data_IF_104758961847
#
_entry.id   IF_104758961847
#
_cell.length_a   1.000
_cell.length_b   1.000
_cell.length_c   1.000
_cell.angle_alpha   90.00
_cell.angle_beta   90.00
_cell.angle_gamma   90.00
#
_symmetry.space_group_name_H-M   'P 1'
#
loop_
_entity.id
_entity.type
_entity.pdbx_description
1 polymer ?
#
# COMPACT_ATOMS: atom_id res chain seq x y z
N UNK A 1 22.33 1.94 17.88
CA UNK A 1 21.59 1.10 17.33
C UNK A 1 22.53 0.44 16.59
N UNK A 2 22.31 -1.06 16.21
CA UNK A 2 23.50 -1.48 15.70
C UNK A 2 23.47 -1.54 13.95
N UNK A 3 24.07 -0.75 13.09
CA UNK A 3 23.72 -1.08 12.09
C UNK A 3 24.02 -2.35 11.54
N UNK A 4 23.32 -2.94 10.82
CA UNK A 4 23.34 -4.61 10.21
C UNK A 4 23.91 -4.25 9.15
N UNK A 5 25.37 -4.75 9.07
CA UNK A 5 26.37 -5.09 7.61
C UNK A 5 25.07 -5.28 6.30
N UNK A 6 25.14 -4.67 5.33
CA UNK A 6 24.39 -5.26 4.31
C UNK A 6 23.26 -5.27 4.20
N UNK A 7 22.37 -4.39 4.49
CA UNK A 7 21.11 -4.08 4.71
C UNK A 7 20.67 -2.79 3.72
N UNK A 8 19.14 -2.39 3.24
CA UNK A 8 18.85 -1.37 2.60
C UNK A 8 17.94 -1.11 3.83
N UNK A 9 17.62 -0.17 4.52
CA UNK A 9 16.46 0.42 4.83
C UNK A 9 15.70 1.13 4.94
N UNK A 10 14.31 0.24 4.89
CA UNK A 10 12.76 0.80 4.47
C UNK A 10 12.53 1.42 5.72
N UNK A 11 12.24 3.06 5.78
CA UNK A 11 11.79 3.62 7.37
C UNK A 11 10.20 4.25 6.94
N UNK A 12 9.37 4.67 7.30
CA UNK A 12 8.26 5.09 7.53
C UNK A 12 8.15 5.98 9.11
N UNK A 13 8.49 7.53 9.01
CA UNK A 13 8.77 8.71 9.60
C UNK A 13 7.46 8.90 10.09
N UNK A 14 6.50 9.06 11.33
CA UNK A 14 5.62 9.50 12.09
C UNK A 14 5.45 10.07 13.32
N UNK A 15 7.03 10.23 13.55
CA UNK A 15 7.48 11.15 14.99
C UNK A 15 6.90 12.69 14.64
N UNK A 16 7.29 12.86 16.16
CA UNK A 16 6.90 14.39 16.15
C UNK A 16 8.13 15.14 16.54
N UNK A 17 9.21 16.27 16.21
CA UNK A 17 7.95 16.60 14.42
C UNK A 17 9.28 15.34 13.60
N UNK A 18 8.19 15.65 12.51
CA UNK A 18 8.12 14.55 11.76
C UNK A 18 9.47 14.52 10.34
N UNK A 19 10.18 13.62 10.48
CA UNK A 19 11.72 13.66 10.04
C UNK A 19 12.85 13.65 10.89
N UNK A 20 12.49 13.32 12.23
CA UNK A 20 13.55 13.11 13.35
C UNK A 20 14.28 12.30 13.12
N UNK A 21 13.99 10.99 12.47
CA UNK A 21 14.45 9.50 12.12
C UNK A 21 15.50 10.12 10.83
N UNK A 22 14.88 11.08 9.64
CA UNK A 22 16.20 11.14 9.18
C UNK A 22 17.62 12.39 9.66
N UNK A 23 17.16 13.19 10.38
CA UNK A 23 17.61 13.97 11.15
C UNK A 23 19.02 13.10 11.88
N UNK A 24 17.94 12.39 12.88
CA UNK A 24 18.85 11.49 14.09
C UNK A 24 20.07 10.32 13.18
N UNK A 25 19.45 10.01 12.36
CA UNK A 25 19.88 8.84 11.77
C UNK A 25 20.97 8.69 10.24
N UNK A 26 19.96 9.73 9.79
CA UNK A 26 20.38 9.87 7.75
C UNK A 26 22.41 10.29 7.90
N UNK A 27 22.92 10.74 8.93
CA UNK A 27 24.31 10.83 8.67
C UNK A 27 24.67 9.97 9.17
N UNK A 28 24.41 9.59 10.14
CA UNK A 28 25.33 7.85 10.62
C UNK A 28 24.70 6.68 9.63
N UNK A 29 24.15 6.62 8.62
CA UNK A 29 23.96 5.98 7.61
C UNK A 29 24.70 6.57 6.25
N UNK A 30 24.58 7.53 6.20
CA UNK A 30 25.22 7.87 4.84
C UNK A 30 27.19 7.91 4.98
N UNK A 31 27.42 8.02 6.55
CA UNK A 31 29.00 7.85 7.02
C UNK A 31 29.01 5.97 6.71
N UNK A 32 28.14 5.13 6.68
CA UNK A 32 28.08 3.77 6.52
C UNK A 32 27.87 3.19 5.38
N UNK A 33 27.91 4.30 4.21
CA UNK A 33 27.90 3.79 2.65
C UNK A 33 26.58 3.88 2.43
N UNK A 34 25.54 4.05 2.87
CA UNK A 34 24.20 4.22 2.39
C UNK A 34 23.96 5.37 1.54
N UNK A 35 22.94 5.10 0.55
CA UNK A 35 22.46 6.49 -0.20
C UNK A 35 21.02 6.57 0.60
N UNK A 36 20.98 8.21 0.84
CA UNK A 36 19.90 8.67 1.46
C UNK A 36 18.63 9.06 0.40
N UNK A 37 17.26 8.36 0.53
CA UNK A 37 16.48 8.90 -0.11
C UNK A 37 15.57 9.60 0.69
N UNK A 38 14.24 10.33 -0.18
CA UNK A 38 13.22 10.96 0.83
C UNK A 38 12.28 11.04 0.25
N UNK A 39 11.00 10.76 0.24
CA UNK A 39 9.07 11.20 -0.16
C UNK A 39 8.59 10.90 1.22
N UNK A 40 8.31 12.60 1.26
CA UNK A 40 7.71 13.58 1.97
C UNK A 40 6.27 14.60 1.53
N UNK A 41 5.38 13.52 2.05
CA UNK A 41 3.89 13.70 1.61
C UNK A 41 3.60 15.18 2.76
N UNK A 42 4.46 15.34 3.56
CA UNK A 42 4.13 16.73 4.34
C UNK A 42 4.30 17.98 3.93
N UNK A 43 5.44 18.00 2.98
CA UNK A 43 6.36 19.15 2.82
C UNK A 43 7.02 18.66 1.13
N UNK A 44 6.43 18.81 0.20
CA UNK A 44 7.25 18.18 -1.08
C UNK A 44 8.24 18.71 -1.97
N UNK A 45 8.13 20.13 -1.17
CA UNK A 45 9.46 21.00 -1.45
C UNK A 45 10.67 20.72 -0.72
N UNK A 46 10.55 19.12 0.17
CA UNK A 46 11.41 18.47 0.96
C UNK A 46 11.73 17.26 0.65
N UNK A 47 10.72 16.61 -0.50
CA UNK A 47 10.75 15.56 -0.68
C UNK A 47 11.79 15.00 -2.17
N UNK A 48 12.13 14.17 -2.47
CA UNK A 48 12.49 13.79 -3.80
C UNK A 48 11.24 13.47 -4.72
N UNK A 49 11.05 13.10 -5.66
CA UNK A 49 10.07 13.23 -6.76
C UNK A 49 10.14 11.65 -7.04
N UNK A 50 8.93 11.62 -6.82
CA UNK A 50 8.76 9.80 -6.82
C UNK A 50 7.53 9.92 -8.30
N UNK A 51 7.60 9.37 -9.68
CA UNK A 51 6.83 9.12 -10.73
C UNK A 51 6.05 7.58 -10.58
N UNK A 52 5.15 7.37 -10.28
CA UNK A 52 4.64 5.68 -10.80
C UNK A 52 4.67 5.46 -11.98
N UNK A 53 4.58 6.18 -13.04
CA UNK A 53 4.91 5.65 -14.42
C UNK A 53 6.16 5.02 -14.71
N UNK A 54 7.35 5.45 -13.97
CA UNK A 54 8.49 5.16 -14.32
C UNK A 54 8.64 3.61 -13.77
N UNK A 55 7.80 3.15 -13.03
CA UNK A 55 7.86 1.71 -12.46
C UNK A 55 6.66 0.56 -13.61
N UNK A 56 6.50 1.15 -14.44
CA UNK A 56 5.64 0.52 -15.91
C UNK A 56 6.69 -0.01 -16.49
N UNK A 57 6.56 -1.78 -16.70
CA UNK A 57 7.70 -1.79 -17.33
C UNK A 57 6.65 -2.87 -18.21
N UNK A 58 5.56 -3.47 -18.02
CA UNK A 58 4.28 -4.04 -18.91
C UNK A 58 2.82 -4.16 -18.85
N UNK A 59 2.26 -4.23 -19.23
CA UNK A 59 0.56 -4.62 -19.32
C UNK A 59 0.30 -4.74 -17.59
N UNK A 60 0.75 -5.62 -16.89
CA UNK A 60 0.52 -6.09 -15.96
C UNK A 60 1.09 -4.76 -14.63
N UNK A 61 2.07 -4.05 -14.83
CA UNK A 61 2.43 -2.86 -13.92
C UNK A 61 1.19 -1.77 -14.06
N UNK A 62 0.73 -1.30 -15.34
CA UNK A 62 -0.64 -0.72 -15.50
C UNK A 62 -1.91 -1.07 -14.76
N UNK A 63 -2.14 -2.64 -15.06
CA UNK A 63 -3.40 -3.17 -13.94
C UNK A 63 -2.85 -2.34 -12.59
N UNK A 64 -2.10 -2.72 -11.91
CA UNK A 64 -1.36 -3.06 -10.27
C UNK A 64 -1.07 -1.56 -10.17
N UNK A 65 -1.06 -0.66 -10.62
CA UNK A 65 -0.97 0.86 -10.62
C UNK A 65 -2.29 1.49 -10.83
N UNK A 66 -3.15 1.05 -11.47
CA UNK A 66 -4.67 1.23 -11.19
C UNK A 66 -5.37 0.71 -10.64
N UNK A 67 -5.55 -0.74 -10.04
CA UNK A 67 -5.95 -1.48 -9.00
C UNK A 67 -5.53 -0.57 -7.16
N UNK A 68 -4.16 -0.41 -6.96
CA UNK A 68 -3.84 -0.19 -6.25
C UNK A 68 -4.34 1.78 -6.07
N UNK A 69 -4.41 2.27 -7.17
CA UNK A 69 -5.22 4.28 -7.57
C UNK A 69 -6.32 3.74 -6.65
N UNK A 70 -7.36 2.86 -7.06
CA UNK A 70 -8.93 2.53 -6.96
C UNK A 70 -8.89 2.24 -5.71
N UNK A 71 -8.12 1.76 -5.33
CA UNK A 71 -8.34 0.79 -3.68
C UNK A 71 -8.09 1.75 -3.21
N UNK A 72 -7.41 2.72 -3.11
CA UNK A 72 -6.79 3.70 -2.14
C UNK A 72 -7.22 5.44 -2.31
N UNK A 73 -7.89 5.70 -3.17
CA UNK A 73 -9.15 6.85 -3.64
C UNK A 73 -10.15 6.61 -3.37
N UNK A 74 -11.02 5.62 -2.36
CA UNK A 74 -12.13 5.40 -2.22
C UNK A 74 -12.65 6.26 -1.35
N UNK A 75 -13.69 7.13 -1.44
CA UNK A 75 -14.51 8.25 -0.48
C UNK A 75 -15.05 7.27 0.31
N UNK A 76 -15.52 7.71 1.59
CA UNK A 76 -15.93 6.97 2.92
C UNK A 76 -17.27 6.21 2.47
N UNK A 77 -17.71 6.05 1.47
CA UNK A 77 -19.25 5.66 0.56
C UNK A 77 -19.01 4.15 1.26
N UNK A 78 -20.25 3.47 1.18
CA UNK A 78 -20.32 2.11 0.79
C UNK A 78 -19.64 1.84 -0.59
N UNK A 79 -18.59 0.51 -0.16
CA UNK A 79 -17.73 -0.43 -1.73
C UNK A 79 -18.91 0.08 -2.56
N UNK A 80 -18.13 0.66 -3.53
CA UNK A 80 -19.31 0.86 -4.89
C UNK A 80 -19.42 0.09 -5.47
N UNK A 81 -20.51 -0.40 -6.19
CA UNK A 81 -21.24 -1.12 -6.90
C UNK A 81 -19.68 -1.59 -7.84
N UNK A 82 -19.27 -2.83 -7.71
CA UNK A 82 -18.61 -3.61 -8.56
C UNK A 82 -18.67 -2.91 -10.29
N UNK A 83 -19.49 -2.61 -10.95
CA UNK A 83 -19.54 -1.99 -11.86
C UNK A 83 -18.95 -1.25 -12.30
N UNK A 84 -18.85 0.26 -11.38
CA UNK A 84 -18.06 1.48 -11.57
C UNK A 84 -16.62 1.24 -11.53
N UNK A 85 -16.50 0.22 -10.68
CA UNK A 85 -14.95 0.19 -10.22
C UNK A 85 -14.54 -0.72 -11.63
N UNK A 86 -14.69 -1.39 -12.20
CA UNK A 86 -14.50 -2.13 -13.23
C UNK A 86 -14.52 -1.23 -14.88
N UNK A 87 -15.56 -0.36 -14.62
CA UNK A 87 -15.79 0.80 -16.08
C UNK A 87 -14.88 1.49 -15.84
N UNK A 88 -13.99 2.43 -14.58
CA UNK A 88 -13.20 3.23 -14.40
C UNK A 88 -11.69 2.34 -13.95
N UNK A 89 -11.34 1.02 -14.21
CA UNK A 89 -10.55 -0.03 -14.06
C UNK A 89 -10.27 0.15 -15.82
N UNK A 90 -11.18 -0.15 -16.77
CA UNK A 90 -11.06 0.01 -17.85
C UNK A 90 -10.41 1.23 -18.55
N UNK A 91 -11.38 2.51 -18.15
CA UNK A 91 -10.59 3.76 -19.06
C UNK A 91 -9.41 3.75 -18.47
N UNK A 92 -8.94 3.96 -16.55
CA UNK A 92 -7.45 4.32 -16.16
C UNK A 92 -6.47 3.55 -17.15
N UNK A 93 -7.03 2.02 -17.52
CA UNK A 93 -5.93 1.22 -18.00
C UNK A 93 -5.71 1.59 -19.44
N UNK A 94 -7.02 1.83 -19.89
CA UNK A 94 -6.66 2.33 -21.81
C UNK A 94 -6.05 4.11 -21.56
N UNK A 95 -6.43 5.03 -20.86
CA UNK A 95 -5.13 5.71 -20.81
C UNK A 95 -4.21 6.11 -20.48
N UNK A 96 -3.87 5.09 -19.19
CA UNK A 96 -2.57 5.01 -18.79
C UNK A 96 -1.72 4.06 -19.57
N UNK A 97 -2.68 3.24 -20.24
CA UNK A 97 -1.34 2.33 -21.52
C UNK A 97 -1.56 3.14 -22.35
N UNK A 98 -2.36 4.16 -23.07
CA UNK A 98 -1.94 4.65 -24.21
C UNK A 98 -0.60 6.37 -23.72
N UNK A 99 -0.84 6.81 -22.58
CA UNK A 99 0.60 7.27 -22.58
C UNK A 99 1.59 7.02 -22.28
N UNK A 100 1.69 5.37 -21.64
CA UNK A 100 3.28 4.73 -21.49
C UNK A 100 3.88 4.00 -22.71
N UNK A 101 2.96 4.04 -23.66
CA UNK A 101 3.25 3.23 -24.79
C UNK A 101 3.68 4.24 -26.45
N UNK A 102 2.75 5.47 -26.16
CA UNK A 102 2.32 6.36 -27.32
C UNK A 102 2.90 8.00 -27.01
N UNK A 103 3.21 8.31 -25.40
CA UNK A 103 3.44 9.59 -25.07
C UNK A 103 4.96 9.57 -25.02
N UNK A 104 6.05 10.34 -25.13
CA UNK A 104 7.17 10.50 -24.59
C UNK A 104 7.38 10.54 -23.27
N UNK A 105 8.63 9.79 -23.00
CA UNK A 105 8.95 9.87 -21.94
C UNK A 105 8.50 11.09 -20.20
N UNK A 106 8.76 12.48 -21.17
CA UNK A 106 8.51 13.61 -20.16
C UNK A 106 6.86 13.90 -20.11
N UNK A 107 5.92 13.21 -20.82
CA UNK A 107 4.64 13.27 -20.56
C UNK A 107 4.17 11.93 -20.13
N UNK A 108 4.91 11.07 -19.61
CA UNK A 108 4.59 9.90 -19.00
C UNK A 108 4.11 9.95 -17.23
N UNK A 109 3.35 10.40 -16.66
CA UNK A 109 2.97 11.07 -15.59
C UNK A 109 1.33 11.13 -15.39
N UNK A 110 1.44 11.31 -14.17
CA UNK A 110 -0.51 11.61 -13.77
C UNK A 110 -0.87 12.97 -14.41
N UNK A 111 -0.26 14.49 -14.51
CA UNK A 111 -0.70 15.67 -15.15
C UNK A 111 -0.93 14.87 -16.63
N UNK A 112 -0.18 14.52 -17.31
CA UNK A 112 -0.89 14.23 -18.62
C UNK A 112 -2.49 12.96 -18.52
N UNK A 113 -2.52 12.23 -17.58
CA UNK A 113 -3.45 11.27 -17.19
C UNK A 113 -4.58 12.39 -16.92
N UNK A 114 -4.70 12.95 -16.29
CA UNK A 114 -5.61 14.06 -15.96
C UNK A 114 -5.75 14.92 -16.96
N UNK A 115 -5.06 15.78 -17.96
CA UNK A 115 -5.42 16.21 -19.11
C UNK A 115 -6.05 15.51 -20.00
N UNK A 116 -5.79 14.13 -20.29
CA UNK A 116 -6.48 13.30 -21.16
C UNK A 116 -8.28 13.36 -20.55
N UNK A 117 -8.28 12.84 -19.31
CA UNK A 117 -9.46 12.93 -18.46
C UNK A 117 -10.33 14.14 -19.14
N UNK A 118 -9.39 15.30 -18.55
CA UNK A 118 -10.03 16.90 -18.60
C UNK A 118 -10.41 16.95 -20.30
N UNK A 119 -10.21 16.58 -21.08
CA UNK A 119 -10.09 16.33 -22.54
C UNK A 119 -11.22 15.21 -22.81
N UNK A 120 -12.01 14.79 -22.12
CA UNK A 120 -12.56 13.81 -22.55
C UNK A 120 -13.74 14.38 -22.16
N UNK A 121 -14.73 15.09 -23.31
CA UNK A 121 -16.32 15.56 -22.88
C UNK A 121 -17.16 14.46 -23.67
N UNK A 122 -18.45 14.22 -22.96
CA UNK A 122 -19.35 13.25 -23.32
C UNK A 122 -20.64 14.18 -23.63
N UNK A 123 -21.41 14.33 -24.98
CA UNK A 123 -22.63 14.85 -25.59
C UNK A 123 -23.65 13.65 -25.16
N UNK A 124 -24.71 14.07 -24.73
CA UNK A 124 -25.42 13.04 -24.50
C UNK A 124 -26.84 12.81 -25.29
N UNK A 125 -26.21 14.11 -26.12
CA UNK A 125 -27.11 14.65 -27.37
C UNK A 125 -26.72 13.89 -28.96
N UNK A 126 -25.69 13.65 -28.71
CA UNK A 126 -24.89 13.82 -29.77
C UNK A 126 -24.00 12.16 -30.03
N UNK A 127 -24.60 11.15 -30.01
CA UNK A 127 -23.89 9.80 -30.11
C UNK A 127 -22.76 9.55 -31.14
N UNK A 128 -22.37 10.61 -32.26
CA UNK A 128 -21.22 10.15 -33.24
C UNK A 128 -20.44 11.46 -32.54
N UNK A 129 -20.78 11.81 -31.27
CA UNK A 129 -19.28 12.86 -31.03
C UNK A 129 -18.35 12.95 -30.61
N UNK A 130 -17.28 13.01 -31.22
CA UNK A 130 -15.76 12.46 -30.70
C UNK A 130 -15.01 13.73 -30.20
N UNK A 131 -14.71 13.33 -29.22
CA UNK A 131 -13.67 14.10 -28.06
C UNK A 131 -12.17 13.87 -28.52
N UNK A 132 -11.57 15.23 -28.59
CA UNK A 132 -10.11 15.05 -28.84
C UNK A 132 -9.24 13.43 -28.29
N UNK A 133 -9.76 12.85 -27.33
CA UNK A 133 -8.95 11.28 -26.57
C UNK A 133 -9.58 10.46 -27.96
N UNK A 134 -10.76 10.51 -28.34
CA UNK A 134 -11.16 9.74 -29.08
C UNK A 134 -10.96 9.45 -30.58
N UNK A 135 -10.53 10.90 -31.06
CA UNK A 135 -9.55 10.96 -32.06
C UNK A 135 -8.27 10.17 -31.99
N UNK A 136 -7.27 10.61 -31.25
CA UNK A 136 -6.59 10.02 -30.81
C UNK A 136 -6.53 8.51 -30.65
N UNK A 137 -7.14 7.99 -30.26
CA UNK A 137 -7.40 6.17 -30.01
C UNK A 137 -7.79 5.70 -31.19
N UNK A 138 -8.43 6.40 -31.73
CA UNK A 138 -9.13 6.15 -33.41
C UNK A 138 -7.95 6.02 -34.17
N UNK A 139 -6.81 7.36 -34.47
CA UNK A 139 -5.51 6.79 -35.22
C UNK A 139 -4.82 5.67 -34.70
N UNK A 140 -4.43 5.79 -33.39
CA UNK A 140 -3.65 4.70 -32.99
C UNK A 140 -4.45 3.13 -33.22
N UNK A 141 -6.15 2.71 -33.55
CA UNK A 141 -6.51 1.84 -34.00
C UNK A 141 -6.03 1.86 -35.33
N UNK A 142 -5.86 3.01 -36.06
CA UNK A 142 -5.77 2.12 -37.56
C UNK A 142 -4.30 2.16 -37.63
N UNK A 143 -3.25 2.55 -36.70
CA UNK A 143 -1.98 1.92 -36.83
C UNK A 143 -1.69 0.73 -36.04
N UNK A 144 -2.49 0.71 -34.75
CA UNK A 144 -1.99 -0.82 -34.30
C UNK A 144 -3.51 -1.09 -33.37
N UNK A 145 -4.33 -1.88 -34.48
CA UNK A 145 -5.44 -2.47 -34.16
C UNK A 145 -5.49 -3.41 -32.64
N UNK A 146 -4.36 -4.08 -32.77
CA UNK A 146 -4.32 -4.80 -31.54
C UNK A 146 -3.40 -4.50 -30.04
N UNK A 147 -3.41 -3.21 -30.34
CA UNK A 147 -2.62 -2.60 -29.50
C UNK A 147 -3.55 -2.20 -27.84
N UNK A 148 -2.98 -2.62 -26.87
CA UNK A 148 -3.50 -2.83 -25.70
C UNK A 148 -4.51 -1.87 -24.77
N UNK A 149 -4.08 -0.61 -24.88
CA UNK A 149 -4.55 0.64 -24.68
C UNK A 149 -5.96 0.60 -25.77
N UNK A 150 -5.84 0.11 -27.05
CA UNK A 150 -7.23 0.54 -27.63
C UNK A 150 -8.13 -0.39 -27.53
N UNK A 151 -7.46 -1.61 -27.13
CA UNK A 151 -8.65 -2.90 -26.30
C UNK A 151 -9.27 -2.24 -25.03
N UNK A 152 -8.58 -1.78 -24.38
CA UNK A 152 -9.28 -1.66 -22.92
C UNK A 152 -10.25 -0.43 -23.50
N UNK A 153 -9.92 0.72 -24.23
CA UNK A 153 -10.74 1.91 -24.83
C UNK A 153 -12.08 0.95 -24.97
N UNK A 154 -11.96 0.45 -26.39
CA UNK A 154 -13.02 -0.32 -27.10
C UNK A 154 -14.22 -0.63 -25.72
N UNK A 155 -13.54 -1.13 -24.76
CA UNK A 155 -14.76 -2.04 -23.77
C UNK A 155 -15.32 -0.74 -23.17
N UNK A 156 -15.12 0.38 -22.89
CA UNK A 156 -15.03 1.25 -21.81
C UNK A 156 -15.77 2.16 -22.78
N UNK A 157 -16.10 2.44 -24.32
CA UNK A 157 -17.07 3.10 -24.97
C UNK A 157 -18.36 1.71 -25.48
N UNK A 158 -18.00 0.67 -24.68
CA UNK A 158 -19.52 0.20 -24.80
C UNK A 158 -20.85 1.13 -24.02
N UNK A 159 -19.80 1.31 -22.56
CA UNK A 159 -20.53 2.52 -21.89
C UNK A 159 -21.43 3.79 -22.39
N UNK A 160 -22.74 3.40 -22.56
CA UNK A 160 -24.13 4.88 -22.75
C UNK A 160 -23.73 5.56 -22.03
N UNK A 161 -24.07 6.99 -23.00
CA UNK A 161 -23.07 8.18 -22.70
C UNK A 161 -23.45 8.51 -21.09
N UNK A 162 -24.97 8.88 -20.98
CA UNK A 162 -24.86 8.75 -19.45
C UNK A 162 -24.24 8.03 -18.50
N UNK A 163 -23.53 7.02 -18.90
CA UNK A 163 -23.05 5.81 -17.66
C UNK A 163 -21.39 6.44 -18.17
N UNK A 164 -21.27 6.64 -19.45
CA UNK A 164 -19.60 7.07 -19.63
C UNK A 164 -19.15 8.73 -18.70
N UNK A 165 -20.27 9.36 -19.03
CA UNK A 165 -20.12 10.54 -18.02
C UNK A 165 -19.83 10.84 -16.69
N UNK A 166 -20.76 9.55 -16.05
CA UNK A 166 -20.77 9.19 -14.35
C UNK A 166 -19.26 8.77 -14.22
N UNK A 167 -18.93 7.91 -15.44
CA UNK A 167 -17.60 7.00 -14.94
C UNK A 167 -16.31 8.07 -14.89
N UNK A 168 -16.89 8.94 -15.71
CA UNK A 168 -15.57 10.17 -16.27
C UNK A 168 -15.67 11.17 -14.87
N UNK A 169 -16.61 11.18 -14.32
CA UNK A 169 -17.06 12.07 -12.81
C UNK A 169 -16.15 11.41 -11.79
N UNK A 170 -16.09 10.37 -11.79
CA UNK A 170 -15.65 9.39 -10.72
C UNK A 170 -14.20 9.31 -10.66
N UNK A 171 -13.89 8.89 -12.21
CA UNK A 171 -12.46 9.07 -12.04
C UNK A 171 -11.77 10.44 -12.19
N UNK A 172 -12.43 11.50 -12.36
CA UNK A 172 -12.18 13.04 -11.99
C UNK A 172 -11.67 13.06 -10.36
N UNK A 173 -13.26 12.88 -9.76
CA UNK A 173 -12.66 13.13 -8.66
C UNK A 173 -12.02 12.34 -7.32
N UNK A 174 -11.46 10.90 -8.53
CA UNK A 174 -10.35 10.35 -7.55
C UNK A 174 -8.96 10.60 -7.56
N UNK A 175 -8.85 11.66 -9.03
CA UNK A 175 -7.74 12.31 -9.28
C UNK A 175 -7.59 13.98 -8.42
N UNK A 176 -8.81 13.99 -7.84
CA UNK A 176 -8.78 15.65 -7.43
C UNK A 176 -7.60 16.10 -6.80
N UNK A 177 -6.73 15.27 -5.70
CA UNK A 177 -5.59 15.81 -4.95
C UNK A 177 -4.45 15.80 -6.16
N UNK A 178 -4.57 15.67 -7.47
CA UNK A 178 -3.59 16.08 -8.20
C UNK A 178 -3.97 17.75 -8.86
N UNK A 179 -5.01 18.27 -8.47
CA UNK A 179 -5.13 19.61 -8.50
C UNK A 179 -4.47 20.83 -7.83
N UNK A 180 -3.52 19.81 -6.62
CA UNK A 180 -2.33 20.17 -5.99
C UNK A 180 -1.46 20.40 -6.80
N UNK A 181 -0.95 21.88 -7.90
CA UNK A 181 0.45 21.87 -8.13
C UNK A 181 1.45 21.26 -7.45
N UNK A 182 2.02 21.25 -6.44
CA UNK A 182 3.27 20.41 -5.97
C UNK A 182 3.24 19.30 -6.10
N UNK A 183 1.72 18.46 -5.82
CA UNK A 183 1.79 16.76 -6.00
C UNK A 183 2.09 16.95 -7.20
N UNK A 184 1.53 17.56 -8.21
CA UNK A 184 2.00 17.12 -9.90
C UNK A 184 3.53 17.18 -9.60
N UNK A 185 4.07 18.61 -9.49
CA UNK A 185 5.73 19.12 -9.72
C UNK A 185 6.48 17.54 -9.07
N UNK A 186 5.54 17.11 -7.92
CA UNK A 186 6.36 15.97 -7.30
C UNK A 186 6.63 14.12 -7.83
N UNK A 187 5.22 14.51 -8.75
CA UNK A 187 5.00 13.05 -9.60
C UNK A 187 5.44 13.23 -10.59
N UNK A 188 6.65 13.71 -11.52
CA UNK A 188 6.55 14.92 -12.52
C UNK A 188 7.51 13.94 -12.95
N UNK A 189 8.54 13.08 -12.63
CA UNK A 189 9.81 12.84 -13.06
C UNK A 189 9.77 11.92 -11.25
N UNK A 190 10.72 10.66 -11.79
CA UNK A 190 11.37 10.03 -10.53
C UNK A 190 13.16 10.48 -9.78
N UNK A 191 12.87 10.27 -8.86
CA UNK A 191 14.43 10.37 -8.40
C UNK A 191 14.75 9.41 -7.22
N UNK A 192 13.77 8.32 -6.80
CA UNK A 192 13.59 7.48 -5.97
C UNK A 192 14.29 5.91 -6.34
N UNK A 193 14.10 5.99 -7.63
CA UNK A 193 14.77 4.41 -8.41
C UNK A 193 14.27 3.19 -7.31
N UNK A 194 13.02 2.90 -6.88
CA UNK A 194 13.15 2.10 -6.13
C UNK A 194 13.32 0.37 -6.64
N UNK A 195 13.71 0.64 -7.86
CA UNK A 195 14.38 -1.03 -8.24
C UNK A 195 15.71 -1.12 -7.84
N UNK A 196 16.32 -0.01 -7.50
CA UNK A 196 17.90 -0.20 -7.41
C UNK A 196 17.62 -0.20 -5.57
N UNK A 197 16.89 -0.53 -4.46
CA UNK A 197 17.05 -0.83 -3.12
C UNK A 197 17.24 -2.21 -2.71
N UNK A 198 17.35 -3.47 -3.59
CA UNK A 198 18.12 -4.26 -3.43
C UNK A 198 19.33 -4.50 -3.69
N UNK A 199 20.20 -3.57 -4.97
CA UNK A 199 20.94 -3.76 -5.81
C UNK A 199 22.73 -3.06 -4.74
N UNK A 200 22.00 -1.79 -3.64
CA UNK A 200 23.48 -0.99 -2.93
C UNK A 200 22.38 -0.59 -1.91
N UNK A 201 23.33 -0.51 -0.44
CA UNK A 201 22.84 0.04 0.59
C UNK A 201 22.16 1.37 0.22
N UNK A 202 20.54 1.52 0.44
CA UNK A 202 20.24 2.79 0.03
C UNK A 202 19.02 2.81 1.64
N UNK A 203 18.94 3.94 2.26
CA UNK A 203 18.13 4.09 3.13
C UNK A 203 16.60 5.17 2.24
N UNK A 204 15.29 4.40 2.25
CA UNK A 204 14.73 5.18 1.86
C UNK A 204 13.95 5.74 3.52
N UNK A 205 13.40 7.24 3.01
CA UNK A 205 12.49 7.73 4.27
C UNK A 205 11.34 7.92 3.57
N UNK A 206 9.95 7.58 4.42
CA UNK A 206 8.55 8.30 3.98
C UNK A 206 8.54 8.74 5.25
N UNK A 207 8.21 10.31 5.29
CA UNK A 207 7.43 10.72 5.24
C UNK A 207 6.05 11.56 5.20
N UNK A 208 5.40 11.33 6.36
CA UNK A 208 3.92 11.29 5.70
C UNK A 208 3.10 11.62 7.65
N UNK A 209 1.52 12.06 7.10
CA UNK A 209 0.63 13.13 8.34
C UNK A 209 0.73 11.50 8.99
N UNK A 210 0.18 12.21 10.60
CA UNK A 210 -0.40 11.23 11.57
C UNK A 210 -1.74 11.47 11.09
N UNK A 211 -2.54 12.64 10.84
CA UNK A 211 -3.44 13.37 11.05
C UNK A 211 -4.31 13.47 9.97
N UNK A 212 -3.49 13.37 8.34
CA UNK A 212 -4.13 13.51 7.80
C UNK A 212 -3.77 12.59 6.64
N UNK A 213 -4.84 12.09 5.63
CA UNK A 213 -4.44 10.55 4.84
C UNK A 213 -5.03 11.10 3.20
N UNK A 214 -4.99 12.13 3.13
CA UNK A 214 -5.06 12.58 1.87
C UNK A 214 -4.07 12.31 0.76
N UNK A 215 -3.13 11.84 1.39
CA UNK A 215 -1.83 11.80 0.13
C UNK A 215 -1.11 10.28 0.09
N UNK A 216 -2.00 9.25 1.55
CA UNK A 216 -1.79 8.09 1.51
C UNK A 216 -1.51 7.12 0.21
N UNK A 217 -2.93 7.28 -0.44
CA UNK A 217 -2.84 7.27 -2.04
C UNK A 217 -0.98 6.78 -2.46
N UNK A 218 -0.76 7.77 -2.25
CA UNK A 218 0.75 8.02 -3.14
C UNK A 218 1.82 7.23 -2.21
N UNK A 219 1.28 6.99 -0.97
CA UNK A 219 2.58 5.73 -0.38
C UNK A 219 2.08 4.48 -0.24
N UNK A 220 1.20 4.05 -0.47
CA UNK A 220 0.50 3.09 -0.89
C UNK A 220 0.75 2.21 -2.07
N UNK A 221 1.21 3.24 -3.27
CA UNK A 221 1.40 3.20 -4.63
C UNK A 221 2.89 2.64 -4.39
N UNK A 222 3.72 3.83 -3.73
CA UNK A 222 4.54 3.18 -3.68
C UNK A 222 5.20 1.93 -3.03
N UNK A 223 5.14 1.89 -1.61
CA UNK A 223 4.66 0.43 -1.09
C UNK A 223 4.75 -0.66 -2.22
N UNK A 224 3.60 -0.46 -2.83
CA UNK A 224 3.17 -1.33 -4.16
C UNK A 224 4.05 -2.20 -4.66
N UNK A 225 4.82 -0.52 -5.59
CA UNK A 225 5.45 -0.48 -6.66
C UNK A 225 7.02 -1.01 -6.06
N UNK A 226 7.81 -0.50 -4.95
CA UNK A 226 8.67 -1.67 -4.44
C UNK A 226 8.48 -2.93 -4.18
N UNK A 227 7.33 -3.53 -3.79
CA UNK A 227 7.69 -5.10 -3.39
C UNK A 227 7.54 -5.79 -5.07
N UNK A 228 6.85 -5.22 -5.27
CA UNK A 228 6.80 -6.37 -7.08
C UNK A 228 7.86 -5.67 -7.90
N UNK A 229 8.67 -4.43 -7.69
CA UNK A 229 9.78 -4.20 -8.36
C UNK A 229 11.01 -5.44 -8.13
N UNK A 230 11.37 -4.92 -6.59
CA UNK A 230 11.98 -6.05 -5.63
C UNK A 230 11.98 -7.57 -5.94
N UNK A 231 10.91 -8.07 -5.72
CA UNK A 231 10.25 -9.52 -6.18
C UNK A 231 10.72 -9.80 -7.21
N UNK A 232 10.21 -9.13 -7.96
CA UNK A 232 10.59 -9.28 -9.80
C UNK A 232 11.85 -9.34 -10.17
N UNK A 233 13.12 -8.75 -9.73
CA UNK A 233 14.14 -8.48 -9.89
C UNK A 233 14.78 -9.33 -9.02
N UNK A 234 14.64 -9.77 -8.04
CA UNK A 234 15.05 -10.98 -7.15
C UNK A 234 15.13 -12.51 -7.61
N UNK A 235 13.90 -12.62 -8.88
CA UNK A 235 13.41 -13.90 -9.64
C UNK A 235 13.93 -13.41 -10.68
N UNK A 236 13.87 -12.39 -11.57
CA UNK A 236 14.41 -12.26 -13.09
C UNK A 236 15.93 -12.20 -12.78
N UNK A 237 16.47 -11.29 -12.28
CA UNK A 237 17.94 -10.74 -12.17
C UNK A 237 18.55 -11.34 -11.27
N UNK A 238 18.75 -11.93 -10.44
CA UNK A 238 19.26 -12.45 -8.87
C UNK A 238 18.89 -13.97 -8.99
N UNK A 239 18.27 -14.36 -9.97
CA UNK A 239 18.27 -16.24 -8.96
C UNK A 239 17.24 -15.79 -8.04
N UNK A 240 16.52 -15.79 -7.67
CA UNK A 240 15.46 -15.63 -6.42
C UNK A 240 16.03 -14.94 -5.06
N UNK A 241 17.00 -14.32 -5.52
CA UNK A 241 17.75 -13.52 -3.86
C UNK A 241 18.34 -12.67 -4.11
N UNK A 242 17.81 -11.20 -3.48
CA UNK A 242 18.46 -9.83 -3.60
C UNK A 242 19.57 -10.14 -3.13
N UNK A 243 21.05 -9.36 -4.04
CA UNK A 243 22.25 -9.41 -3.32
C UNK A 243 22.62 -8.73 -2.06
N UNK A 244 21.34 -7.35 -1.61
CA UNK A 244 21.37 -6.72 -0.58
C UNK A 244 19.91 -6.64 0.30
N UNK A 245 19.92 -7.71 1.29
CA UNK A 245 18.71 -7.48 2.15
C UNK A 245 18.22 -6.13 2.33
N UNK A 246 16.76 -6.11 1.64
CA UNK A 246 15.45 -4.82 2.04
C UNK A 246 14.85 -4.75 3.41
N UNK A 247 14.73 -4.09 4.17
CA UNK A 247 14.30 -4.71 5.31
C UNK A 247 13.07 -3.06 5.42
N UNK A 248 11.61 -3.72 5.48
CA UNK A 248 10.83 -2.60 5.59
C UNK A 248 10.42 -2.46 7.02
N UNK A 249 10.40 -1.53 6.87
CA UNK A 249 9.88 -0.81 8.95
C UNK A 249 8.85 0.15 8.72
N UNK A 250 7.70 -0.03 8.71
CA UNK A 250 6.25 0.74 8.58
C UNK A 250 5.69 0.84 9.87
N UNK A 251 6.02 2.07 10.35
CA UNK A 251 5.29 2.86 11.90
C UNK A 251 4.04 2.88 11.22
N UNK A 252 2.89 2.64 12.03
CA UNK A 252 1.81 2.68 11.78
C UNK A 252 1.00 2.19 10.72
N UNK A 253 1.13 0.92 10.10
CA UNK A 253 1.06 -0.08 8.83
C UNK A 253 -0.43 0.38 8.63
N UNK A 254 -1.07 0.78 9.45
CA UNK A 254 -2.65 0.76 8.80
C UNK A 254 -3.18 2.05 8.54
N UNK A 255 -2.28 3.36 9.16
CA UNK A 255 -2.79 4.74 8.06
C UNK A 255 -1.62 4.70 6.68
N UNK A 256 -1.24 4.33 6.38
CA UNK A 256 -0.72 3.95 4.99
C UNK A 256 -1.73 3.84 3.54
N UNK A 257 -2.72 3.26 3.88
CA UNK A 257 -3.78 2.67 2.89
C UNK A 257 -3.66 1.70 2.91
N UNK A 258 -4.04 0.67 1.61
CA UNK A 258 -4.02 -0.79 1.27
C UNK A 258 -2.88 -1.10 0.60
N UNK A 259 -2.08 -2.10 0.90
CA UNK A 259 -1.29 -2.27 0.10
C UNK A 259 -1.63 -3.81 -0.49
N UNK A 260 -2.52 -3.70 -2.14
CA UNK A 260 -2.55 -5.00 -2.18
C UNK A 260 -2.27 -5.70 -2.19
N UNK A 261 -3.18 -7.23 -1.83
CA UNK A 261 -2.41 -8.48 -1.82
C UNK A 261 -1.30 -8.59 -0.73
N UNK A 262 -1.12 -7.90 0.48
CA UNK A 262 -0.14 -7.82 1.15
C UNK A 262 -0.03 -8.76 2.54
N UNK A 263 -1.25 -9.89 2.15
CA UNK A 263 -1.52 -11.44 2.89
C UNK A 263 -0.34 -12.40 2.09
N UNK A 264 0.04 -12.05 0.39
CA UNK A 264 0.57 -12.82 -0.38
C UNK A 264 2.12 -12.83 -0.59
N UNK A 265 1.96 -11.09 -0.19
CA UNK A 265 3.33 -10.50 -0.15
C UNK A 265 4.43 -10.93 1.06
N UNK A 266 3.82 -10.90 2.28
CA UNK A 266 4.34 -11.58 3.70
C UNK A 266 5.03 -12.99 3.31
N UNK A 267 3.96 -13.57 2.44
CA UNK A 267 4.45 -14.82 3.19
C UNK A 267 5.49 -15.53 2.05
N UNK A 268 5.77 -14.37 1.11
CA UNK A 268 6.76 -14.95 0.16
C UNK A 268 8.34 -13.94 0.02
N UNK A 269 8.01 -13.17 0.63
CA UNK A 269 9.67 -12.05 0.48
C UNK A 269 10.56 -12.36 0.83
N UNK A 270 10.42 -13.13 2.24
CA UNK A 270 11.41 -13.76 2.66
C UNK A 270 12.98 -14.69 2.46
N UNK A 271 11.97 -15.30 1.47
CA UNK A 271 13.16 -16.41 0.23
C UNK A 271 13.90 -14.91 -0.60
N UNK A 272 13.22 -13.68 -1.09
CA UNK A 272 14.16 -12.82 -1.46
C UNK A 272 15.08 -11.85 -0.97
N UNK A 273 14.81 -11.96 0.31
CA UNK A 273 16.06 -11.17 1.15
C UNK A 273 15.24 -9.67 1.52
N UNK A 274 13.94 -9.99 1.52
CA UNK A 274 12.88 -8.76 1.66
C UNK A 274 12.13 -9.25 3.05
N UNK A 275 12.04 -7.81 4.05
CA UNK A 275 11.69 -8.47 5.56
C UNK A 275 10.76 -7.05 5.42
N UNK A 276 9.54 -7.16 6.07
CA UNK A 276 8.55 -6.49 6.24
C UNK A 276 8.30 -6.54 8.12
N UNK A 277 8.37 -5.11 8.95
CA UNK A 277 8.01 -5.00 10.15
C UNK A 277 6.70 -4.02 10.37
N UNK A 278 5.66 -4.57 10.61
CA UNK A 278 4.45 -3.70 10.76
C UNK A 278 4.43 -3.35 12.22
N UNK A 279 4.07 -1.96 12.17
CA UNK A 279 3.74 -1.31 13.95
C UNK A 279 2.34 -0.88 13.87
N UNK A 280 2.11 -1.64 14.65
CA UNK A 280 0.29 -1.64 14.65
C UNK A 280 -0.17 -1.01 16.45
N UNK A 281 -0.67 0.40 17.05
CA UNK A 281 -1.41 0.13 18.21
C UNK A 281 -2.77 -0.78 18.49
N UNK A 282 -3.07 -1.17 17.34
CA UNK A 282 -3.84 -2.66 18.07
C UNK A 282 -4.31 -3.51 16.64
N UNK A 283 -4.84 -4.49 16.61
CA UNK A 283 -5.15 -5.89 15.74
C UNK A 283 -6.39 -5.32 14.86
N UNK A 284 -7.33 -4.36 15.81
CA UNK A 284 -8.18 -3.74 14.91
C UNK A 284 -8.31 -3.11 13.53
N UNK A 285 -7.46 -2.44 13.81
CA UNK A 285 -6.81 -1.55 12.97
C UNK A 285 -6.22 -2.16 11.44
N UNK A 286 -5.55 -3.02 11.50
CA UNK A 286 -5.18 -4.19 10.51
C UNK A 286 -6.39 -5.11 10.02
N UNK A 287 -7.30 -5.22 10.85
CA UNK A 287 -8.77 -6.09 10.29
C UNK A 287 -9.43 -5.00 9.64
N UNK A 288 -9.60 -3.61 10.35
CA UNK A 288 -10.21 -2.91 9.47
C UNK A 288 -10.06 -2.53 7.98
N UNK A 289 -8.77 -2.40 7.87
CA UNK A 289 -8.29 -2.27 6.72
C UNK A 289 -7.94 -3.34 5.52
N UNK A 290 -7.70 -4.66 6.30
CA UNK A 290 -7.26 -6.06 5.09
C UNK A 290 -8.71 -7.19 5.23
N UNK A 291 -9.70 -6.94 6.39
CA UNK A 291 -10.92 -7.65 6.76
C UNK A 291 -10.12 -8.96 7.18
N UNK A 292 -10.94 -10.67 6.07
CA UNK A 292 -9.97 -11.32 6.28
C UNK A 292 -8.98 -11.82 5.87
N UNK A 293 -8.16 -11.50 5.14
CA UNK A 293 -6.83 -11.01 5.17
C UNK A 293 -6.24 -11.04 5.99
N UNK A 294 -6.33 -9.89 7.30
CA UNK A 294 -5.16 -9.64 8.26
C UNK A 294 -4.93 -11.00 9.01
N UNK A 295 -5.97 -11.57 9.36
CA UNK A 295 -5.39 -13.09 10.01
C UNK A 295 -4.33 -13.51 9.43
N UNK A 296 -4.31 -13.98 8.17
CA UNK A 296 -3.33 -14.36 7.32
C UNK A 296 -2.17 -13.70 7.15
N UNK A 297 -2.01 -12.18 7.33
CA UNK A 297 -0.79 -11.45 6.94
C UNK A 297 -0.45 -11.80 8.47
N UNK A 298 -0.84 -11.72 9.84
CA UNK A 298 -0.63 -11.44 11.11
C UNK A 298 0.52 -13.05 11.52
N UNK A 299 -0.47 -14.34 10.66
CA UNK A 299 0.47 -15.62 10.97
C UNK A 299 1.38 -15.99 10.41
N UNK A 300 1.48 -15.09 8.91
CA UNK A 300 2.96 -14.93 8.32
C UNK A 300 3.91 -14.23 8.82
N UNK A 301 4.15 -13.57 10.14
CA UNK A 301 4.58 -12.94 10.66
C UNK A 301 5.63 -13.78 11.88
N UNK A 302 6.91 -13.79 11.59
CA UNK A 302 7.52 -14.84 12.20
C UNK A 302 7.81 -14.48 13.81
N UNK A 303 7.39 -13.40 14.33
CA UNK A 303 7.85 -12.29 15.58
C UNK A 303 6.63 -11.51 16.02
N UNK A 304 5.96 -11.23 17.01
CA UNK A 304 5.25 -10.74 17.29
C UNK A 304 5.58 -10.16 18.91
N UNK A 305 5.95 -8.49 19.04
CA UNK A 305 6.38 -7.98 20.11
C UNK A 305 5.30 -7.02 20.50
N UNK A 306 5.00 -7.11 21.87
CA UNK A 306 4.04 -6.71 22.40
C UNK A 306 4.46 -5.59 23.06
N UNK A 307 4.03 -4.54 23.19
CA UNK A 307 4.73 -3.15 23.89
C UNK A 307 4.30 -2.62 24.60
N UNK A 308 2.82 -2.79 24.84
CA UNK A 308 1.98 -3.12 26.18
C UNK A 308 0.75 -2.30 25.58
N UNK A 309 -0.65 -2.13 25.67
CA UNK A 309 -1.92 -1.64 25.82
C UNK A 309 -2.86 -2.08 26.42
N UNK A 310 -4.07 -1.52 25.84
CA UNK A 310 -5.32 -1.48 26.78
C UNK A 310 -6.60 -2.26 25.91
N UNK A 311 -6.37 -2.39 24.22
CA UNK A 311 -7.59 -2.70 23.34
C UNK A 311 -7.65 -4.38 23.93
N UNK A 312 -8.85 -4.85 23.91
CA UNK A 312 -9.83 -6.18 24.76
C UNK A 312 -9.58 -7.43 23.72
N UNK A 313 -9.52 -6.56 22.21
CA UNK A 313 -9.27 -7.45 20.87
C UNK A 313 -8.05 -8.04 20.89
N UNK A 314 -7.03 -7.31 21.07
CA UNK A 314 -5.37 -7.44 21.16
C UNK A 314 -5.20 -8.43 22.39
N UNK A 315 -5.20 -7.94 23.68
CA UNK A 315 -5.18 -8.58 24.41
C UNK A 315 -5.82 -10.02 24.65
N UNK A 316 -7.13 -10.08 24.08
CA UNK A 316 -7.55 -11.76 24.36
C UNK A 316 -6.94 -12.38 23.48
N UNK A 317 -6.37 -12.16 21.83
CA UNK A 317 -5.83 -12.92 21.12
C UNK A 317 -4.38 -13.15 21.66
N UNK A 318 -4.05 -12.27 22.38
CA UNK A 318 -2.17 -12.65 22.59
C UNK A 318 -1.97 -13.37 23.93
N UNK A 319 -3.29 -13.64 25.01
CA UNK A 319 -3.57 -14.52 26.13
C UNK A 319 -4.02 -15.91 25.30
N UNK A 320 -4.50 -15.99 24.34
CA UNK A 320 -5.06 -16.86 23.48
C UNK A 320 -3.90 -17.83 22.32
N UNK A 321 -3.08 -17.23 21.83
CA UNK A 321 -1.43 -17.49 22.05
C UNK A 321 -0.36 -17.99 22.75
N UNK A 322 -0.79 -17.56 23.78
CA UNK A 322 0.42 -18.09 25.22
C UNK A 322 -0.77 -19.11 25.62
N UNK A 323 -1.59 -18.93 25.53
CA UNK A 323 -2.25 -20.64 25.83
C UNK A 323 -2.92 -20.90 27.62
N UNK A 324 -3.41 -21.61 28.27
CA UNK A 324 -3.45 -21.61 29.36
C UNK A 324 -2.35 -22.01 30.52
N UNK A 325 -2.15 -21.74 31.76
CA UNK A 325 -1.47 -23.03 32.44
C UNK A 325 -2.73 -23.54 33.64
N UNK A 326 -2.06 -24.72 34.22
CA UNK A 326 -2.86 -25.38 35.43
C UNK A 326 -2.46 -24.32 36.14
N UNK A 327 -3.49 -24.22 36.90
CA UNK A 327 -3.87 -23.71 38.29
C UNK A 327 -4.09 -24.67 39.24
N UNK A 328 -3.33 -24.97 40.40
CA UNK A 328 -4.16 -25.97 41.54
C UNK A 328 -4.93 -24.83 42.71
N UNK A 329 -6.35 -25.28 42.37
CA UNK A 329 -7.38 -24.49 42.92
C UNK A 329 -7.78 -25.46 44.51
N UNK A 330 -7.77 -24.96 45.53
CA UNK A 330 -8.71 -25.46 46.68
C UNK A 330 -9.44 -25.25 47.21
N UNK A 331 -10.81 -25.30 47.44
CA UNK A 331 -11.75 -24.45 48.60
C UNK A 331 -11.74 -25.37 49.78
N UNK A 332 -11.81 -24.33 50.55
CA UNK A 332 -12.07 -25.23 51.88
C UNK A 332 -13.40 -24.68 52.60
N UNK A 333 -14.17 -25.53 53.13
CA UNK A 333 -15.47 -25.51 53.06
C UNK A 333 -15.46 -25.59 55.03
N UNK A 334 -16.14 -24.91 55.93
CA UNK A 334 -16.03 -24.94 57.21
C UNK A 334 -17.86 -25.43 57.27
N UNK A 335 -18.30 -26.58 57.72
CA UNK A 335 -19.55 -27.20 58.23
C UNK A 335 -19.92 -26.83 59.95
N UNK A 336 -20.58 -25.85 60.65
CA UNK A 336 -20.70 -25.83 61.83
C UNK A 336 -21.70 -26.46 62.10
N UNK A 337 -21.97 -27.40 62.65
CA UNK A 337 -23.13 -28.21 63.24
C UNK A 337 -23.20 -29.10 64.55
N UNK A 338 -23.43 -30.07 65.16
CA UNK A 338 -23.53 -30.39 66.28
C UNK A 338 -21.64 -30.93 66.41
N UNK A 339 -21.08 -31.30 65.47
CA UNK A 339 -19.72 -31.00 64.79
C UNK A 339 -19.27 -30.30 63.67
N UNK A 340 -18.44 -30.18 64.26
CA UNK A 340 -17.36 -28.98 63.26
C UNK A 340 -16.56 -29.97 62.08
N UNK A 341 -17.10 -30.14 61.16
CA UNK A 341 -16.28 -30.53 59.59
C UNK A 341 -15.68 -29.92 58.78
N UNK A 342 -14.22 -30.22 58.48
CA UNK A 342 -14.01 -28.91 57.55
C UNK A 342 -13.72 -30.42 56.04
N UNK A 343 -13.82 -29.75 55.10
CA UNK A 343 -13.98 -30.35 53.88
C UNK A 343 -12.59 -29.43 52.97
N UNK A 344 -12.20 -30.16 52.39
CA UNK A 344 -10.79 -29.75 51.47
C UNK A 344 -10.89 -30.35 49.89
N UNK A 345 -11.50 -29.23 49.04
CA UNK A 345 -11.65 -29.86 47.64
C UNK A 345 -10.31 -28.90 46.56
N UNK A 346 -9.79 -30.08 46.29
CA UNK A 346 -8.97 -30.18 45.08
C UNK A 346 -9.74 -30.38 43.58
N UNK A 347 -9.38 -28.86 42.71
CA UNK A 347 -9.78 -28.82 41.36
C UNK A 347 -8.40 -28.40 40.63
N UNK A 348 -8.33 -28.63 39.83
CA UNK A 348 -7.42 -28.55 38.67
C UNK A 348 -8.25 -27.58 37.78
N UNK A 349 -8.15 -26.53 37.43
CA UNK A 349 -8.62 -25.50 36.51
C UNK A 349 -7.47 -24.58 35.62
N UNK A 350 -7.89 -24.66 34.86
CA UNK A 350 -6.87 -23.82 33.44
C UNK A 350 -7.02 -22.60 33.77
N UNK A 351 -6.17 -21.53 34.23
CA UNK A 351 -6.19 -19.92 33.67
C UNK A 351 -5.58 -19.52 32.79
N UNK A 352 -5.53 -18.38 31.65
CA UNK A 352 -5.21 -18.12 30.65
C UNK A 352 -4.03 -17.49 31.24
N UNK A 353 -3.06 -17.35 30.71
CA UNK A 353 -1.36 -17.03 31.05
C UNK A 353 -1.85 -15.17 31.15
N UNK A 354 -1.22 -14.58 32.04
CA UNK A 354 -0.87 -13.08 32.15
C UNK A 354 -1.01 -12.31 30.93
#
# INVERSE_FOLDING_TARGET
MKIISNTSVFYLDKTVPKGDIVVSCGHALQKNGYQIKILNSLNFKKSMHYNPFAYIHSEKDILKLVTTLIANTKGEGKAGDDFWVKAETLLYTALIGYIHYEAPVEEQNFSTLIEFINAMEVREDDEDFKNPVDLMFDELKKRKPDHFAVRQYAKFKLSAGKTAKSILISCGARLAPFDIQELRELTAYDELQLDTLGDRKTALFIIMSDTDDTFNFLISMCYTQLFNLLCEKADDVYGGRLPVHVRCLIDEAANIGQIPRLEKLVATIRSREISCCLVLQAQSQLKALYKDSADTIVGNMDCSIFLGGKEPGTLKELAAALGKETIDSYNTGESRGREVSHSLNYQKLGKDMP
#
